data_IF_156019962330
#
_entry.id   IF_156019962330
#
_cell.length_a   1.000
_cell.length_b   1.000
_cell.length_c   1.000
_cell.angle_alpha   90.00
_cell.angle_beta   90.00
_cell.angle_gamma   90.00
#
_symmetry.space_group_name_H-M   'P 1'
#
loop_
_entity.id
_entity.type
_entity.pdbx_description
1 polymer ?
#
# COMPACT_ATOMS: atom_id res chain seq x y z
N UNK A 1 15.08 -10.17 18.04
CA UNK A 1 13.60 -9.94 18.41
C UNK A 1 13.34 -8.74 18.33
N UNK A 2 12.24 -8.41 17.46
CA UNK A 2 12.02 -6.57 18.18
C UNK A 2 10.96 -6.43 19.26
N UNK A 3 11.15 -5.33 20.11
CA UNK A 3 10.65 -5.09 21.09
C UNK A 3 9.24 -4.33 20.90
N UNK A 4 8.10 -5.06 20.43
CA UNK A 4 7.24 -4.22 20.35
C UNK A 4 6.60 -3.31 20.94
N UNK A 5 5.75 -2.21 21.12
CA UNK A 5 5.32 -1.77 22.07
C UNK A 5 3.77 -2.55 22.34
N UNK A 6 3.15 -1.97 23.21
CA UNK A 6 2.22 -2.49 24.03
C UNK A 6 1.01 -2.23 23.05
N UNK A 7 0.44 -1.29 22.44
CA UNK A 7 -0.08 -0.60 21.76
C UNK A 7 0.51 -0.36 20.67
N UNK A 8 0.15 -1.14 19.20
CA UNK A 8 0.55 -0.45 18.29
C UNK A 8 -0.47 0.76 17.58
N UNK A 9 0.43 1.36 16.84
CA UNK A 9 -0.26 2.62 15.98
C UNK A 9 0.18 2.39 14.39
N UNK A 10 -1.03 2.90 13.68
CA UNK A 10 -0.79 2.60 12.14
C UNK A 10 -0.76 3.98 11.78
N UNK A 11 -1.43 4.78 12.48
CA UNK A 11 -1.36 6.29 11.76
C UNK A 11 -1.06 6.97 13.71
N UNK A 12 -0.36 8.39 13.22
CA UNK A 12 0.32 9.59 14.19
C UNK A 12 -1.26 10.26 13.61
N UNK A 13 -2.38 10.09 14.21
CA UNK A 13 -3.15 11.32 14.44
C UNK A 13 -3.32 12.68 14.55
N UNK A 14 -2.04 12.76 15.60
CA UNK A 14 -1.65 14.07 15.89
C UNK A 14 -1.02 15.23 14.84
N UNK A 15 -0.78 14.43 13.46
CA UNK A 15 -0.06 15.06 12.38
C UNK A 15 -1.18 15.09 11.18
N UNK A 16 -2.18 15.09 11.86
CA UNK A 16 -3.54 15.30 10.82
C UNK A 16 -3.18 16.34 10.33
N UNK A 17 -3.14 17.53 9.31
CA UNK A 17 -3.45 18.70 8.47
C UNK A 17 -4.83 18.83 7.45
N UNK A 18 -5.96 19.52 8.24
CA UNK A 18 -7.01 19.18 7.70
C UNK A 18 -7.30 19.79 6.27
N UNK A 19 -6.18 20.44 5.54
CA UNK A 19 -6.08 21.25 4.65
C UNK A 19 -5.33 21.15 3.60
N UNK A 20 -4.18 19.93 4.28
CA UNK A 20 -3.27 18.66 3.47
C UNK A 20 -4.09 17.71 3.12
N UNK A 21 -4.82 17.35 4.01
CA UNK A 21 -5.74 15.93 4.31
C UNK A 21 -7.41 16.04 3.39
N UNK A 22 -7.17 17.34 2.87
CA UNK A 22 -8.51 17.42 1.76
C UNK A 22 -8.80 16.97 1.00
N UNK A 23 -9.27 16.30 0.29
CA UNK A 23 -9.68 15.36 -0.92
C UNK A 23 -10.83 15.76 -1.75
N UNK A 24 -10.60 16.51 -2.78
CA UNK A 24 -11.95 16.96 -3.68
C UNK A 24 -12.58 15.98 -3.75
N UNK A 25 -12.27 14.93 -3.86
CA UNK A 25 -13.14 13.36 -4.64
C UNK A 25 -14.67 13.78 -3.23
N UNK A 26 -15.17 12.42 -3.85
CA UNK A 26 -16.53 12.06 -3.48
C UNK A 26 -16.21 11.43 -2.18
N UNK A 27 -17.36 11.82 -1.44
CA UNK A 27 -17.38 11.31 0.27
C UNK A 27 -18.38 10.06 0.06
N UNK A 28 -18.76 9.49 1.26
CA UNK A 28 -19.45 8.00 1.33
C UNK A 28 -20.60 7.99 0.58
N UNK A 29 -21.33 8.97 0.11
CA UNK A 29 -22.96 8.80 -0.25
C UNK A 29 -22.37 9.31 -1.81
N UNK A 30 -21.21 9.81 -2.25
CA UNK A 30 -21.38 9.70 -3.38
C UNK A 30 -20.28 8.25 -4.22
N UNK A 31 -20.08 7.54 -3.63
CA UNK A 31 -19.27 6.30 -3.82
C UNK A 31 -19.75 5.63 -4.91
N UNK A 32 -18.85 5.14 -5.91
CA UNK A 32 -19.30 4.58 -7.18
C UNK A 32 -20.68 3.29 -7.01
N UNK A 33 -21.37 3.12 -7.67
CA UNK A 33 -22.76 2.14 -7.45
C UNK A 33 -21.59 0.72 -8.26
N UNK A 34 -20.62 1.00 -8.78
CA UNK A 34 -19.99 -0.01 -9.85
C UNK A 34 -19.47 -1.02 -8.74
N UNK A 35 -18.67 -0.21 -7.84
CA UNK A 35 -18.21 -1.42 -6.48
C UNK A 35 -19.10 -2.11 -6.14
N UNK A 36 -20.23 -1.86 -5.63
CA UNK A 36 -21.28 -2.83 -5.12
C UNK A 36 -21.95 -3.63 -6.12
N UNK A 37 -22.10 -3.34 -7.59
CA UNK A 37 -23.26 -4.41 -8.62
C UNK A 37 -20.96 -5.56 -8.49
N UNK A 38 -19.79 -4.93 -8.78
CA UNK A 38 -19.24 -6.31 -8.34
C UNK A 38 -18.88 -7.39 -7.43
N UNK A 39 -19.59 -6.63 -6.49
CA UNK A 39 -19.30 -7.55 -4.85
C UNK A 39 -20.65 -8.30 -5.36
N UNK A 40 -21.99 -7.93 -5.92
CA UNK A 40 -22.95 -8.62 -5.78
C UNK A 40 -23.07 -9.36 -6.68
N UNK A 41 -22.29 -9.70 -7.56
CA UNK A 41 -21.71 -10.50 -9.01
C UNK A 41 -22.39 -10.43 -10.21
N UNK A 42 -22.90 -8.75 -10.47
CA UNK A 42 -23.54 -8.17 -11.26
C UNK A 42 -22.58 -7.40 -12.30
N UNK A 43 -21.47 -7.26 -11.74
CA UNK A 43 -20.87 -6.63 -13.13
C UNK A 43 -20.01 -7.69 -13.73
N UNK A 44 -19.52 -7.09 -14.87
CA UNK A 44 -18.59 -8.03 -15.97
C UNK A 44 -17.22 -7.07 -15.66
N UNK A 45 -16.70 -6.49 -14.66
CA UNK A 45 -15.70 -5.89 -14.03
C UNK A 45 -14.67 -6.74 -13.91
N UNK A 46 -13.34 -6.99 -13.91
CA UNK A 46 -12.41 -7.87 -13.95
C UNK A 46 -12.19 -7.45 -12.28
N UNK A 47 -11.59 -8.38 -11.81
CA UNK A 47 -11.11 -8.68 -10.58
C UNK A 47 -9.63 -7.23 -9.86
N UNK A 48 -9.33 -7.05 -10.75
CA UNK A 48 -8.52 -5.55 -10.90
C UNK A 48 -8.97 -4.03 -11.17
N UNK A 49 -9.46 -4.20 -11.51
CA UNK A 49 -11.06 -3.18 -12.00
C UNK A 49 -11.97 -2.87 -10.84
N UNK A 50 -12.12 -4.29 -10.31
CA UNK A 50 -12.93 -4.09 -9.09
C UNK A 50 -12.34 -3.83 -7.64
N UNK A 51 -10.60 -3.94 -7.59
CA UNK A 51 -10.01 -4.09 -6.65
C UNK A 51 -9.46 -2.31 -6.60
N UNK A 52 -9.49 -1.61 -7.97
CA UNK A 52 -9.38 -0.40 -7.92
C UNK A 52 -10.63 0.52 -8.03
N UNK A 53 -11.83 0.26 -7.92
CA UNK A 53 -12.61 0.99 -7.67
C UNK A 53 -13.18 1.14 -5.88
N UNK A 54 -12.80 -0.32 -5.72
CA UNK A 54 -13.00 -0.23 -4.03
C UNK A 54 -11.82 0.67 -3.20
N UNK A 55 -10.41 0.90 -3.86
CA UNK A 55 -9.39 1.20 -3.36
C UNK A 55 -9.17 2.89 -3.87
N UNK A 56 -10.23 3.54 -4.58
CA UNK A 56 -10.47 4.74 -4.73
C UNK A 56 -11.17 5.39 -4.12
N UNK A 57 -12.24 4.47 -4.09
CA UNK A 57 -13.53 5.09 -2.95
C UNK A 57 -13.10 5.16 -1.53
N UNK A 58 -12.54 4.69 -1.26
CA UNK A 58 -11.55 4.46 0.04
C UNK A 58 -10.69 5.44 0.51
N UNK A 59 -9.99 5.56 -0.45
CA UNK A 59 -8.74 7.00 -0.12
C UNK A 59 -9.71 7.75 -0.18
N UNK A 60 -10.66 8.29 -1.36
CA UNK A 60 -11.25 9.47 -0.98
C UNK A 60 -12.01 9.72 0.11
N UNK A 61 -13.17 8.96 0.28
CA UNK A 61 -13.79 8.88 1.48
C UNK A 61 -12.42 9.28 2.97
N UNK A 62 -11.79 8.39 3.10
CA UNK A 62 -10.72 8.36 4.26
C UNK A 62 -10.32 9.80 4.57
N UNK A 63 -9.36 10.03 3.75
CA UNK A 63 -8.57 11.38 3.34
C UNK A 63 -9.58 12.65 4.22
N UNK A 64 -11.01 12.57 3.77
CA UNK A 64 -11.76 13.64 3.96
C UNK A 64 -12.29 13.00 5.50
N UNK A 65 -12.64 12.10 5.66
CA UNK A 65 -13.29 11.38 6.78
C UNK A 65 -11.85 11.71 8.57
N UNK A 66 -10.56 11.93 8.01
CA UNK A 66 -9.61 11.70 9.13
C UNK A 66 -9.40 13.29 8.99
N UNK A 67 -9.66 13.93 8.31
CA UNK A 67 -9.88 15.38 8.08
C UNK A 67 -11.15 16.35 8.87
N UNK A 68 -11.68 15.19 9.47
CA UNK A 68 -12.74 15.72 10.10
C UNK A 68 -14.42 15.82 9.23
N UNK A 69 -14.36 16.04 7.90
CA UNK A 69 -15.76 16.14 7.11
C UNK A 69 -16.32 15.34 6.87
N UNK A 70 -16.14 13.69 7.77
CA UNK A 70 -17.09 12.53 7.34
C UNK A 70 -18.33 13.51 8.59
N UNK A 71 -19.40 12.45 8.29
CA UNK A 71 -20.98 12.39 8.91
C UNK A 71 -20.87 10.91 9.33
N UNK A 72 -21.73 11.19 11.04
CA UNK A 72 -21.99 9.79 11.72
C UNK A 72 -22.86 8.83 10.41
N UNK A 73 -24.26 9.38 9.79
CA UNK A 73 -24.14 8.48 8.47
C UNK A 73 -23.85 8.16 7.40
N UNK A 74 -22.51 9.02 6.72
CA UNK A 74 -21.29 8.29 6.10
C UNK A 74 -20.81 7.72 6.16
N UNK A 75 -20.26 7.49 7.76
CA UNK A 75 -19.57 6.53 8.97
C UNK A 75 -20.28 5.14 8.33
N UNK A 76 -21.39 5.05 8.88
CA UNK A 76 -22.37 3.79 8.48
C UNK A 76 -22.69 3.33 7.41
N UNK A 77 -22.67 4.18 6.17
CA UNK A 77 -22.86 3.83 4.86
C UNK A 77 -21.15 3.25 4.29
N UNK A 78 -20.23 4.02 4.84
CA UNK A 78 -18.81 3.00 4.54
C UNK A 78 -18.85 1.85 5.56
N UNK A 79 -18.80 1.85 6.75
CA UNK A 79 -19.26 0.48 7.47
C UNK A 79 -19.94 -0.47 6.40
N UNK A 80 -21.04 0.03 6.22
CA UNK A 80 -21.42 -1.02 5.67
C UNK A 80 -20.99 -1.99 4.04
N UNK A 81 -19.78 -0.92 3.50
CA UNK A 81 -19.47 -1.26 2.24
C UNK A 81 -18.23 -2.55 2.83
N UNK A 82 -17.88 -2.24 3.76
CA UNK A 82 -16.49 -3.40 4.23
C UNK A 82 -17.14 -4.38 4.47
N UNK A 83 -18.59 -4.20 5.44
CA UNK A 83 -18.74 -5.38 5.65
C UNK A 83 -19.25 -6.39 4.25
N UNK A 84 -20.07 -5.58 3.52
CA UNK A 84 -20.63 -6.15 2.34
C UNK A 84 -19.34 -6.95 1.58
N UNK A 85 -18.09 -5.78 1.42
CA UNK A 85 -16.76 -7.05 0.95
C UNK A 85 -16.67 -8.10 1.89
N UNK A 86 -16.48 -8.10 3.10
CA UNK A 86 -15.81 -9.20 3.67
C UNK A 86 -17.44 -10.63 3.93
N UNK A 87 -18.05 -10.02 3.69
CA UNK A 87 -19.11 -11.02 3.41
C UNK A 87 -18.91 -11.76 2.31
N UNK A 88 -18.99 -11.32 0.95
CA UNK A 88 -19.14 -11.65 -0.42
C UNK A 88 -17.84 -12.75 -0.42
N UNK A 89 -17.75 -12.97 -1.40
CA UNK A 89 -16.51 -14.40 -1.89
C UNK A 89 -15.82 -13.48 -2.84
N UNK A 90 -16.03 -12.15 -3.44
CA UNK A 90 -15.11 -11.37 -4.24
C UNK A 90 -13.30 -11.61 -3.44
N UNK A 91 -12.93 -11.47 -4.69
CA UNK A 91 -11.61 -11.53 -4.58
C UNK A 91 -11.15 -12.63 -3.75
N UNK A 92 -11.60 -13.94 -3.05
CA UNK A 92 -11.12 -15.44 -2.15
C UNK A 92 -10.89 -16.77 -3.37
N UNK A 93 -11.37 -16.38 -4.69
CA UNK A 93 -11.13 -17.03 -5.44
C UNK A 93 -9.99 -16.81 -6.53
N UNK A 94 -9.37 -17.97 -7.04
CA UNK A 94 -8.03 -17.32 -7.73
C UNK A 94 -8.24 -18.34 -9.19
N UNK A 95 -9.45 -17.90 -9.53
CA UNK A 95 -9.92 -18.87 -10.43
C UNK A 95 -10.15 -17.77 -11.58
N UNK A 96 -9.40 -16.18 -11.08
CA UNK A 96 -9.10 -14.89 -12.42
C UNK A 96 -8.31 -14.66 -13.11
N UNK A 97 -7.40 -16.15 -13.53
CA UNK A 97 -5.21 -15.32 -13.69
C UNK A 97 -5.99 -15.44 -15.05
N UNK A 98 -5.39 -14.99 -15.89
CA UNK A 98 -5.13 -14.45 -17.18
C UNK A 98 -6.56 -13.56 -17.68
N UNK A 99 -7.07 -13.06 -16.83
CA UNK A 99 -8.03 -11.88 -17.12
C UNK A 99 -7.80 -10.96 -16.57
N UNK A 100 -7.69 -10.12 -17.43
CA UNK A 100 -7.16 -8.48 -16.82
C UNK A 100 -5.89 -8.21 -16.33
N UNK A 101 -4.79 -9.00 -16.60
CA UNK A 101 -3.39 -8.62 -16.69
C UNK A 101 -2.74 -8.05 -15.22
N UNK A 102 -3.29 -8.31 -14.34
CA UNK A 102 -3.17 -8.19 -12.68
C UNK A 102 -2.67 -9.75 -12.34
N UNK A 103 -2.09 -9.57 -11.43
CA UNK A 103 -1.89 -10.96 -10.83
C UNK A 103 -2.80 -11.10 -9.61
N UNK A 104 -3.14 -12.14 -8.95
CA UNK A 104 -3.62 -12.37 -7.70
C UNK A 104 -2.89 -12.10 -6.62
N UNK A 105 -2.25 -12.28 -6.25
CA UNK A 105 -1.61 -11.67 -5.55
C UNK A 105 -0.97 -10.10 -5.40
N UNK A 106 -0.96 -9.22 -6.82
CA UNK A 106 -0.70 -7.80 -6.19
C UNK A 106 -2.37 -7.21 -6.12
N UNK A 107 -3.33 -7.94 -5.83
CA UNK A 107 -4.69 -7.50 -6.31
C UNK A 107 -5.49 -7.74 -4.19
N UNK A 108 -4.82 -8.90 -3.86
CA UNK A 108 -5.02 -9.20 -2.93
C UNK A 108 -4.58 -8.42 -1.27
N UNK A 109 -3.31 -8.48 -2.13
CA UNK A 109 -2.53 -7.30 -1.21
C UNK A 109 -2.73 -6.12 -0.87
N UNK A 110 -3.27 -5.82 -1.67
CA UNK A 110 -3.98 -4.16 -1.63
C UNK A 110 -5.04 -4.23 -1.52
N UNK A 111 -6.10 -4.91 -1.32
CA UNK A 111 -7.41 -4.51 -0.88
C UNK A 111 -6.90 -4.99 1.16
N UNK A 112 -5.70 -5.77 1.35
CA UNK A 112 -5.70 -6.17 2.83
C UNK A 112 -4.88 -4.30 3.48
N UNK A 113 -4.37 -3.93 2.19
CA UNK A 113 -3.82 -2.50 2.72
C UNK A 113 -5.06 -1.69 3.25
N UNK A 114 -6.17 -1.17 2.01
CA UNK A 114 -6.99 -0.33 2.15
C UNK A 114 -8.12 -1.15 3.41
N UNK A 115 -8.38 -2.21 3.66
CA UNK A 115 -9.18 -2.64 4.86
C UNK A 115 -8.20 -2.12 5.98
N UNK A 116 -7.13 -2.34 6.29
CA UNK A 116 -6.35 -2.03 6.97
C UNK A 116 -6.27 -0.39 7.44
N UNK A 117 -6.51 0.55 7.08
CA UNK A 117 -6.83 1.98 7.12
C UNK A 117 -8.85 2.15 7.64
N UNK A 118 -9.35 1.36 6.58
CA UNK A 118 -10.45 1.47 7.03
C UNK A 118 -11.08 0.90 8.15
N UNK A 119 -10.44 -0.06 8.69
CA UNK A 119 -10.66 -0.95 9.47
C UNK A 119 -10.19 0.10 10.84
N UNK A 120 -8.97 1.04 10.89
CA UNK A 120 -8.46 1.47 12.03
C UNK A 120 -9.13 3.13 11.97
N UNK A 121 -9.97 3.66 10.88
CA UNK A 121 -10.95 4.41 11.22
C UNK A 121 -12.18 3.92 11.82
N UNK A 122 -12.88 3.03 11.29
CA UNK A 122 -14.09 2.30 11.80
C UNK A 122 -14.07 2.13 13.54
N UNK A 123 -12.68 1.64 13.88
CA UNK A 123 -12.43 1.37 15.02
C UNK A 123 -12.28 3.03 15.88
N UNK A 124 -11.67 3.75 15.49
CA UNK A 124 -11.29 5.24 16.21
C UNK A 124 -13.02 5.91 16.24
N UNK A 125 -13.83 5.40 15.85
CA UNK A 125 -14.88 5.77 15.35
C UNK A 125 -16.10 4.46 16.13
N UNK A 126 -15.01 4.14 17.02
CA UNK A 126 -16.51 3.33 17.39
C UNK A 126 -17.44 2.54 16.69
N UNK A 127 -16.87 1.74 15.78
CA UNK A 127 -18.34 1.76 14.85
C UNK A 127 -17.98 0.33 14.50
N UNK A 128 -17.19 -0.80 15.04
CA UNK A 128 -16.88 -1.78 14.91
C UNK A 128 -16.82 -2.32 16.20
N UNK A 129 -17.87 -3.66 15.98
CA UNK A 129 -17.82 -4.76 17.14
C UNK A 129 -16.62 -5.68 16.99
N UNK A 130 -16.09 -6.24 18.24
CA UNK A 130 -15.09 -7.52 18.26
C UNK A 130 -15.28 -8.37 16.98
N UNK A 131 -16.92 -8.63 16.84
CA UNK A 131 -17.17 -9.53 16.16
C UNK A 131 -16.92 -9.10 14.49
N UNK A 132 -16.77 -8.20 14.25
CA UNK A 132 -16.91 -7.28 12.80
C UNK A 132 -15.62 -7.66 12.69
N UNK A 133 -14.91 -6.73 13.57
CA UNK A 133 -12.77 -7.07 13.41
C UNK A 133 -12.67 -8.79 12.70
N UNK A 134 -13.42 -9.71 13.93
CA UNK A 134 -12.74 -10.70 14.13
C UNK A 134 -13.23 -11.35 12.46
N UNK A 135 -14.89 -11.06 11.56
CA UNK A 135 -14.87 -11.39 10.26
C UNK A 135 -13.98 -10.78 9.74
N UNK A 136 -13.56 -9.31 9.71
CA UNK A 136 -12.52 -8.78 8.90
C UNK A 136 -11.33 -9.73 8.79
N UNK A 137 -11.23 -9.94 9.99
CA UNK A 137 -9.72 -10.73 10.15
C UNK A 137 -9.71 -12.12 9.70
N UNK A 138 -10.72 -12.30 9.82
CA UNK A 138 -10.37 -14.03 8.75
C UNK A 138 -10.64 -13.47 7.36
N UNK A 139 -11.36 -12.71 6.51
CA UNK A 139 -11.25 -12.17 5.43
C UNK A 139 -9.86 -11.92 4.92
N UNK A 140 -9.01 -11.08 5.73
CA UNK A 140 -7.66 -10.56 5.49
C UNK A 140 -6.98 -12.21 5.17
N UNK A 141 -6.94 -13.11 6.60
CA UNK A 141 -6.36 -14.49 6.10
C UNK A 141 -6.46 -15.20 4.90
N UNK A 142 -8.15 -14.99 4.55
CA UNK A 142 -8.07 -15.63 3.19
C UNK A 142 -7.75 -15.02 2.17
N UNK A 143 -7.48 -13.67 2.10
CA UNK A 143 -6.71 -13.05 0.92
C UNK A 143 -5.48 -13.19 1.47
N UNK A 144 -4.80 -13.32 2.22
CA UNK A 144 -3.12 -13.03 2.34
C UNK A 144 -3.00 -14.92 2.16
N UNK A 145 -4.07 -16.05 2.64
CA UNK A 145 -3.50 -17.63 2.37
C UNK A 145 -3.67 -17.64 0.73
N UNK A 146 -4.79 -16.88 -0.45
CA UNK A 146 -4.68 -16.86 -1.57
C UNK A 146 -3.45 -16.14 -2.36
N UNK A 147 -2.69 -15.31 -2.12
CA UNK A 147 -1.73 -14.15 -2.32
C UNK A 147 -0.92 -15.10 -3.16
N UNK A 148 -0.33 -16.52 -3.04
CA UNK A 148 0.23 -17.35 -3.55
C UNK A 148 -0.18 -18.59 -4.19
N UNK A 149 -1.81 -18.57 -4.59
CA UNK A 149 -2.20 -19.72 -5.01
C UNK A 149 -3.08 -19.00 -6.49
N UNK A 150 -2.79 -19.94 -6.86
CA UNK A 150 -3.26 -19.26 -8.71
C UNK A 150 -3.72 -20.66 -9.80
N UNK A 151 -5.29 -20.81 -10.43
CA UNK A 151 -5.73 -21.81 -10.90
C UNK A 151 -4.61 -22.59 -11.50
N UNK A 152 -3.53 -22.20 -12.31
CA UNK A 152 -2.42 -22.87 -13.28
C UNK A 152 -1.39 -23.44 -12.10
N UNK A 153 -1.24 -22.77 -11.22
CA UNK A 153 -0.21 -23.30 -9.58
C UNK A 153 1.21 -22.69 -10.94
N UNK A 154 0.60 -21.58 -11.01
CA UNK A 154 1.43 -20.62 -11.52
C UNK A 154 2.38 -20.03 -10.67
N UNK A 155 1.84 -19.66 -9.63
CA UNK A 155 2.48 -18.71 -8.43
C UNK A 155 2.74 -19.84 -7.49
N UNK A 156 3.67 -20.74 -6.81
CA UNK A 156 4.28 -22.26 -6.11
C UNK A 156 3.48 -21.14 -4.98
N UNK A 157 2.96 -22.25 -3.81
CA UNK A 157 3.11 -22.07 -2.67
C UNK A 157 4.39 -21.70 -1.71
N UNK A 158 5.21 -22.13 -2.82
CA UNK A 158 6.72 -21.54 -2.42
C UNK A 158 6.85 -20.35 -1.70
N UNK A 159 7.13 -19.77 -0.80
CA UNK A 159 7.23 -18.37 -0.26
C UNK A 159 8.18 -17.22 -1.95
N UNK A 160 7.72 -16.53 -1.94
CA UNK A 160 8.92 -15.53 -3.30
C UNK A 160 9.09 -16.87 -4.49
N UNK A 161 8.42 -17.53 -4.94
CA UNK A 161 8.31 -17.84 -6.42
C UNK A 161 9.06 -17.28 -7.61
N UNK A 162 7.67 -16.98 -8.52
CA UNK A 162 8.18 -16.05 -9.50
C UNK A 162 7.62 -14.39 -9.36
N UNK A 163 7.26 -14.22 -8.14
CA UNK A 163 6.71 -13.15 -7.49
C UNK A 163 7.28 -11.83 -7.61
N UNK A 164 7.00 -11.19 -8.12
CA UNK A 164 8.12 -9.98 -8.21
C UNK A 164 7.94 -9.18 -6.90
N UNK A 165 9.43 -8.30 -6.71
CA UNK A 165 9.78 -8.24 -5.10
C UNK A 165 9.08 -6.79 -5.15
N UNK A 166 8.11 -5.66 -5.63
CA UNK A 166 7.36 -5.20 -5.38
C UNK A 166 5.88 -6.21 -4.38
N UNK A 167 5.65 -6.72 -4.41
CA UNK A 167 4.34 -7.61 -4.57
C UNK A 167 5.23 -8.54 -3.07
N UNK A 168 6.00 -9.22 -3.02
CA UNK A 168 6.69 -9.91 -1.76
C UNK A 168 6.92 -8.70 -0.78
N UNK A 169 7.16 -7.36 -1.30
CA UNK A 169 7.25 -6.46 0.17
C UNK A 169 5.55 -6.05 0.72
N UNK A 170 4.87 -5.96 -0.63
CA UNK A 170 3.58 -5.38 -0.17
C UNK A 170 2.68 -6.66 0.97
N UNK A 171 3.30 -7.80 0.68
CA UNK A 171 2.45 -9.11 1.51
C UNK A 171 3.10 -9.03 2.59
N UNK A 172 4.66 -8.31 2.98
CA UNK A 172 4.87 -7.99 4.24
C UNK A 172 4.72 -7.03 4.74
N UNK A 173 4.24 -5.74 4.14
CA UNK A 173 3.95 -4.67 4.62
C UNK A 173 2.57 -4.15 4.88
N UNK A 174 1.70 -4.85 3.89
CA UNK A 174 -0.03 -4.90 4.14
C UNK A 174 -0.55 -5.80 5.58
N UNK A 175 0.12 -6.74 5.89
CA UNK A 175 -0.21 -7.48 6.94
C UNK A 175 0.49 -6.76 8.00
N UNK A 176 1.42 -6.43 8.53
CA UNK A 176 1.96 -5.36 9.43
C UNK A 176 0.83 -4.31 9.18
N UNK A 177 0.71 -3.84 8.44
CA UNK A 177 -0.65 -2.60 8.34
C UNK A 177 -1.81 -2.78 9.06
N UNK A 178 -2.33 -3.60 8.69
CA UNK A 178 -3.46 -4.57 8.98
C UNK A 178 -3.21 -4.96 10.97
N UNK A 179 -2.42 -5.72 11.24
CA UNK A 179 -2.18 -5.86 12.56
C UNK A 179 -2.23 -4.67 13.10
N UNK A 180 -1.08 -3.40 12.53
CA UNK A 180 -1.23 -2.36 13.64
C UNK A 180 -2.57 -1.79 13.80
N UNK A 181 -3.54 -1.88 12.54
CA UNK A 181 -5.06 -1.27 12.31
C UNK A 181 -5.63 -1.36 13.82
N UNK A 182 -5.61 -3.16 13.95
CA UNK A 182 -6.38 -3.52 15.23
C UNK A 182 -6.02 -4.40 16.37
N UNK A 183 -4.50 -3.70 16.33
CA UNK A 183 -3.57 -3.67 17.86
C UNK A 183 -3.53 -5.43 17.48
N UNK A 184 -3.15 -6.04 16.74
CA UNK A 184 -2.65 -7.57 16.81
C UNK A 184 -1.36 -8.08 16.51
N UNK A 185 -0.73 -8.30 17.41
CA UNK A 185 1.02 -8.65 17.40
C UNK A 185 1.22 -9.58 16.40
N UNK A 186 0.31 -10.84 16.50
CA UNK A 186 0.51 -11.84 15.49
C UNK A 186 0.62 -11.68 13.97
N UNK A 187 -0.20 -10.74 13.72
CA UNK A 187 -0.54 -10.28 11.99
C UNK A 187 0.93 -9.18 11.87
N UNK A 188 1.23 -8.17 13.07
CA UNK A 188 2.44 -7.29 12.91
C UNK A 188 3.56 -8.14 12.79
N UNK A 189 4.13 -9.23 13.59
CA UNK A 189 5.04 -9.89 13.44
C UNK A 189 5.36 -10.94 12.25
N UNK A 190 4.19 -11.31 11.57
CA UNK A 190 3.88 -11.97 10.81
C UNK A 190 4.46 -11.17 9.22
N UNK A 191 4.02 -9.93 9.28
CA UNK A 191 4.20 -9.45 8.59
C UNK A 191 5.35 -8.41 8.72
N UNK A 192 6.11 -7.96 9.61
CA UNK A 192 7.60 -7.93 10.37
C UNK A 192 8.61 -8.63 9.49
N UNK A 193 8.15 -10.13 10.02
CA UNK A 193 9.21 -11.40 9.14
C UNK A 193 9.11 -11.15 7.83
N UNK A 194 7.96 -11.05 7.02
CA UNK A 194 8.12 -11.01 5.45
C UNK A 194 8.71 -10.31 5.24
N UNK A 195 8.55 -8.78 5.84
CA UNK A 195 9.54 -7.68 5.14
C UNK A 195 10.84 -7.68 5.62
N UNK A 196 11.29 -7.87 6.84
CA UNK A 196 12.31 -8.20 6.59
C UNK A 196 13.57 -8.72 6.02
N UNK A 197 13.10 -10.09 5.73
CA UNK A 197 13.06 -10.91 4.56
C UNK A 197 13.52 -10.25 3.06
N UNK A 198 12.41 -9.59 2.61
CA UNK A 198 12.67 -8.53 1.56
C UNK A 198 13.68 -7.65 1.74
N UNK A 199 13.87 -6.76 3.26
CA UNK A 199 14.79 -5.99 3.08
C UNK A 199 16.47 -6.93 2.92
N UNK A 200 16.88 -7.61 3.26
CA UNK A 200 18.14 -8.62 3.02
C UNK A 200 18.16 -8.71 1.65
N UNK A 201 17.24 -8.33 0.45
CA UNK A 201 17.59 -7.97 -0.29
C UNK A 201 18.60 -6.96 -0.38
N UNK A 202 18.86 -6.34 0.46
CA UNK A 202 20.59 -5.52 -0.04
C UNK A 202 21.52 -5.64 0.98
N UNK A 203 21.67 -7.02 1.40
CA UNK A 203 22.26 -7.72 1.48
C UNK A 203 23.24 -8.64 -0.10
N UNK A 204 22.70 -8.28 -1.00
CA UNK A 204 22.90 -8.82 -2.45
C UNK A 204 23.08 -8.31 -3.66
N UNK A 205 22.62 -6.74 -3.29
CA UNK A 205 22.53 -5.43 -4.18
C UNK A 205 21.91 -4.52 -3.79
N UNK A 206 22.44 -3.11 -4.48
CA UNK A 206 22.35 -1.79 -3.60
C UNK A 206 20.96 -1.12 -3.52
N UNK A 207 20.10 -2.20 -4.65
CA UNK A 207 18.45 -1.49 -4.95
C UNK A 207 18.13 -2.69 -4.83
N UNK A 208 16.31 -2.76 -4.71
CA UNK A 208 15.67 -4.06 -4.85
C UNK A 208 15.25 -4.51 -6.27
N UNK A 209 15.15 -3.86 -6.64
CA UNK A 209 15.34 -3.99 -8.66
C UNK A 209 16.09 -3.08 -9.51
N UNK A 210 17.06 -3.75 -10.56
CA UNK A 210 17.92 -2.77 -11.81
C UNK A 210 16.81 -2.43 -12.46
N UNK A 211 15.39 -2.74 -12.81
CA UNK A 211 14.57 -1.60 -13.49
C UNK A 211 13.97 -0.72 -12.64
N UNK A 212 13.99 0.44 -12.99
CA UNK A 212 13.92 1.81 -12.38
C UNK A 212 12.42 1.74 -11.70
N UNK A 213 11.64 1.56 -12.96
CA UNK A 213 10.08 1.74 -12.74
C UNK A 213 9.57 0.67 -11.31
N UNK A 214 10.13 -0.69 -12.09
CA UNK A 214 9.87 -1.39 -10.71
C UNK A 214 10.86 -0.81 -9.16
N UNK A 215 11.56 -0.74 -9.59
CA UNK A 215 12.41 -0.19 -8.31
C UNK A 215 11.53 1.09 -7.38
N UNK A 216 10.85 2.12 -8.18
CA UNK A 216 10.16 3.03 -7.81
C UNK A 216 8.98 2.39 -7.09
N UNK A 217 8.40 1.11 -7.76
CA UNK A 217 6.97 0.72 -7.66
C UNK A 217 6.91 -0.13 -5.86
N UNK A 218 8.02 -0.99 -6.07
CA UNK A 218 8.50 -1.52 -4.45
C UNK A 218 9.05 0.09 -3.41
N UNK A 219 9.09 0.53 -3.85
CA UNK A 219 9.15 2.06 -2.47
C UNK A 219 8.23 2.19 -1.95
N UNK A 220 6.55 2.09 -2.53
CA UNK A 220 5.72 2.29 -2.06
C UNK A 220 5.22 1.44 -0.68
N UNK A 221 5.67 0.19 -1.01
CA UNK A 221 5.54 -1.07 0.13
C UNK A 221 6.28 -0.48 1.20
N UNK A 222 7.81 -0.12 0.52
CA UNK A 222 8.73 -0.48 1.32
C UNK A 222 8.63 0.46 2.24
N UNK A 223 8.60 1.83 2.00
CA UNK A 223 8.55 2.97 2.79
C UNK A 223 7.37 2.95 3.81
N UNK A 224 6.24 2.84 3.30
CA UNK A 224 5.13 2.57 4.43
C UNK A 224 5.37 1.77 5.80
N UNK A 225 5.88 0.09 5.10
CA UNK A 225 6.92 -0.58 5.78
C UNK A 225 7.59 0.24 6.86
N UNK A 226 8.16 0.66 6.38
CA UNK A 226 9.35 1.74 7.39
C UNK A 226 8.38 2.75 8.03
N UNK A 227 7.55 3.33 7.94
CA UNK A 227 7.12 4.46 8.82
C UNK A 227 6.46 3.23 10.05
N UNK A 228 5.00 2.28 9.67
CA UNK A 228 4.15 1.58 10.40
C UNK A 228 5.45 1.22 11.58
N UNK A 229 6.71 0.98 11.13
CA UNK A 229 7.64 0.39 11.87
C UNK A 229 8.26 1.26 13.47
N UNK A 230 8.61 2.73 11.94
CA UNK A 230 9.11 3.43 13.41
C UNK A 230 7.77 4.29 13.87
N UNK A 231 6.73 4.29 13.71
CA UNK A 231 5.59 4.51 14.80
C UNK A 231 5.78 3.68 16.12
N UNK A 232 6.02 2.63 15.84
CA UNK A 232 6.33 1.54 16.84
C UNK A 232 7.33 1.45 17.89
N UNK A 233 8.41 2.22 17.34
CA UNK A 233 9.58 2.43 18.31
C UNK A 233 10.93 1.45 16.87
N UNK A 234 10.41 1.39 15.87
CA UNK A 234 11.80 0.81 15.43
C UNK A 234 12.02 0.91 13.83
N UNK A 235 13.07 1.53 13.72
CA UNK A 235 13.76 1.78 12.68
C UNK A 235 14.31 1.19 11.78
N UNK A 236 14.24 1.24 10.49
CA UNK A 236 14.86 -0.09 9.88
C UNK A 236 15.73 0.90 8.56
N UNK A 237 15.49 2.55 8.36
CA UNK A 237 16.29 3.03 7.50
C UNK A 237 18.21 2.88 7.97
N UNK A 238 18.72 2.93 9.07
CA UNK A 238 19.70 2.77 9.02
C UNK A 238 20.35 1.27 9.66
N UNK A 239 19.16 0.43 9.67
CA UNK A 239 19.46 -1.14 9.31
C UNK A 239 20.74 -1.52 8.41
N UNK A 240 21.70 -2.05 9.35
CA UNK A 240 23.14 -2.42 8.34
C UNK A 240 22.48 -3.85 7.05
N UNK A 241 22.72 -3.85 5.88
CA UNK A 241 22.85 -4.80 4.90
C UNK A 241 24.33 -4.89 4.71
N UNK A 242 24.79 -6.00 4.19
CA UNK A 242 26.17 -5.66 2.97
C UNK A 242 26.30 -4.80 2.08
N UNK A 243 25.48 -4.67 1.03
CA UNK A 243 25.77 -3.68 0.04
C UNK A 243 24.79 -2.45 0.57
N UNK A 244 24.57 -2.41 1.70
CA UNK A 244 24.51 -0.93 2.62
C UNK A 244 23.21 -0.75 3.24
N UNK A 245 21.99 0.34 3.35
CA UNK A 245 21.08 0.63 4.49
C UNK A 245 19.98 0.87 3.31
N UNK A 246 18.96 1.19 4.22
CA UNK A 246 17.60 1.59 3.21
C UNK A 246 17.60 3.10 2.59
N UNK A 247 18.45 3.92 3.34
CA UNK A 247 18.61 5.16 3.08
C UNK A 247 19.50 5.30 2.29
N UNK A 248 20.53 4.22 1.82
CA UNK A 248 21.30 4.46 1.00
C UNK A 248 20.99 3.83 -0.46
N UNK A 249 19.80 3.02 -0.23
CA UNK A 249 19.29 2.69 -0.90
C UNK A 249 18.17 3.66 -2.21
N UNK A 250 17.66 4.56 -1.04
CA UNK A 250 16.70 5.77 -1.21
C UNK A 250 17.31 6.85 -2.19
N UNK A 251 18.60 7.51 -1.82
CA UNK A 251 19.42 8.14 -2.27
C UNK A 251 20.06 7.15 -3.44
N UNK A 252 20.04 6.49 -4.03
CA UNK A 252 20.36 5.79 -5.39
C UNK A 252 19.61 6.04 -6.29
N UNK A 253 18.00 5.45 -5.69
CA UNK A 253 17.35 5.67 -6.89
C UNK A 253 16.96 6.98 -6.93
N UNK A 254 17.43 7.98 -6.44
CA UNK A 254 16.30 9.60 -6.54
C UNK A 254 17.35 10.00 -7.43
N UNK A 255 18.55 9.80 -7.28
CA UNK A 255 19.36 9.99 -8.03
C UNK A 255 19.73 9.65 -9.46
N UNK A 256 19.20 8.19 -9.63
CA UNK A 256 18.66 7.29 -11.03
C UNK A 256 17.44 8.07 -11.85
N UNK A 257 16.51 8.35 -11.00
CA UNK A 257 15.17 9.35 -11.19
C UNK A 257 15.57 10.48 -11.76
N UNK A 258 16.14 11.31 -11.04
CA UNK A 258 16.84 12.53 -11.84
C UNK A 258 17.33 12.10 -12.75
N UNK A 259 18.65 11.82 -13.56
CA UNK A 259 19.61 11.24 -13.76
C UNK A 259 18.58 10.99 -15.09
N UNK A 260 17.60 9.98 -15.12
CA UNK A 260 17.05 9.05 -16.26
C UNK A 260 15.02 9.91 -16.73
N UNK A 261 15.10 11.34 -15.80
CA UNK A 261 13.89 12.04 -16.09
C UNK A 261 13.70 12.31 -17.30
N UNK A 262 12.37 11.84 -18.27
CA UNK A 262 12.37 12.55 -19.58
C UNK A 262 12.79 11.61 -20.55
N UNK A 263 13.92 10.71 -20.16
CA UNK A 263 14.39 9.99 -21.02
C UNK A 263 13.52 8.16 -20.95
N UNK A 264 14.09 7.43 -22.04
CA UNK A 264 13.27 5.89 -22.44
C UNK A 264 14.02 5.30 -21.52
N UNK A 265 13.89 4.56 -20.73
CA UNK A 265 14.01 3.37 -19.84
C UNK A 265 13.54 1.90 -20.43
N UNK A 266 14.39 0.94 -20.94
CA UNK A 266 13.74 0.01 -21.27
C UNK A 266 13.50 -0.41 -19.71
N UNK A 267 12.27 -1.73 -19.68
CA UNK A 267 12.01 -2.10 -18.53
C UNK A 267 12.13 -3.86 -18.73
N UNK A 268 12.42 -4.13 -17.63
CA UNK A 268 12.52 -6.05 -17.68
C UNK A 268 10.87 -6.29 -18.21
N UNK A 269 11.34 -7.78 -19.15
CA UNK A 269 10.01 -8.24 -19.26
C UNK A 269 8.97 -7.61 -20.57
N UNK A 270 9.45 -6.01 -20.69
CA UNK A 270 9.00 -5.16 -22.30
C UNK A 270 10.05 -4.98 -22.55
N UNK A 271 10.46 -5.34 -23.82
CA UNK A 271 11.38 -4.69 -24.68
C UNK A 271 11.20 -3.81 -24.92
N UNK A 272 9.75 -2.87 -24.99
CA UNK A 272 9.72 -1.79 -25.62
C UNK A 272 10.37 -0.59 -24.59
N UNK A 273 10.99 0.40 -25.19
CA UNK A 273 11.59 1.83 -24.22
C UNK A 273 10.52 2.63 -23.68
N UNK A 274 10.11 3.08 -22.71
CA UNK A 274 9.50 3.92 -22.28
C UNK A 274 9.99 4.87 -21.67
N UNK A 275 9.48 6.34 -21.49
CA UNK A 275 9.64 7.75 -20.57
C UNK A 275 9.50 7.01 -19.60
N UNK A 276 10.21 7.65 -18.47
CA UNK A 276 10.52 7.55 -16.95
C UNK A 276 10.11 8.80 -16.71
N UNK A 277 9.06 9.67 -16.72
CA UNK A 277 8.91 11.15 -15.96
C UNK A 277 9.00 11.15 -14.26
N UNK A 278 9.62 11.70 -13.59
CA UNK A 278 8.88 12.04 -12.17
C UNK A 278 7.76 12.74 -12.16
N UNK A 279 6.68 12.02 -11.18
CA UNK A 279 5.02 12.48 -11.58
C UNK A 279 5.11 12.57 -10.47
N UNK A 280 3.65 13.08 -9.94
CA UNK A 280 2.70 12.99 -8.36
C UNK A 280 1.88 12.32 -8.66
N UNK A 281 1.37 11.58 -9.87
CA UNK A 281 -0.14 11.38 -9.86
C UNK A 281 0.55 10.11 -10.65
N UNK A 282 -0.73 9.05 -10.44
CA UNK A 282 -0.55 7.80 -11.51
C UNK A 282 -0.54 8.01 -13.06
N UNK A 283 0.20 7.38 -13.82
CA UNK A 283 0.25 7.20 -15.04
C UNK A 283 2.08 6.92 -15.62
N UNK A 284 2.10 6.85 -16.69
CA UNK A 284 3.38 6.30 -17.05
C UNK A 284 4.24 7.12 -17.14
N UNK A 285 5.06 6.35 -15.73
CA UNK A 285 6.63 7.50 -15.01
C UNK A 285 6.82 6.68 -13.79
N UNK A 286 7.40 7.77 -13.05
CA UNK A 286 7.79 7.17 -12.01
C UNK A 286 6.51 8.03 -10.89
N UNK A 287 5.72 7.38 -10.95
CA UNK A 287 4.87 8.11 -9.09
C UNK A 287 5.84 8.12 -8.05
N UNK A 288 5.69 8.83 -7.35
CA UNK A 288 6.41 9.67 -6.46
C UNK A 288 5.75 9.38 -4.92
N UNK A 289 4.48 9.09 -4.87
CA UNK A 289 3.59 9.31 -3.59
C UNK A 289 4.08 8.49 -2.65
N UNK A 290 5.75 7.73 -2.16
CA UNK A 290 6.26 7.23 -1.57
C UNK A 290 7.06 8.71 -0.47
N UNK A 291 7.35 9.90 -1.25
CA UNK A 291 8.31 10.82 -0.62
C UNK A 291 8.09 11.59 0.64
N UNK A 292 6.28 12.03 0.61
CA UNK A 292 5.92 12.57 1.75
C UNK A 292 6.13 11.43 2.70
N UNK A 293 5.78 10.00 2.88
CA UNK A 293 6.27 9.46 3.96
C UNK A 293 7.47 8.99 4.71
N UNK A 294 8.67 9.27 3.55
CA UNK A 294 9.69 9.01 3.74
C UNK A 294 10.68 10.31 4.37
N UNK A 295 9.73 11.45 3.61
CA UNK A 295 10.26 12.78 4.84
C UNK A 295 9.29 12.59 6.30
N UNK A 296 8.71 11.99 6.86
CA UNK A 296 7.96 11.90 8.09
C UNK A 296 9.39 12.13 8.50
N UNK A 297 10.42 11.45 8.43
CA UNK A 297 11.65 11.15 9.09
C UNK A 297 12.66 12.28 8.95
N UNK A 298 13.17 13.25 9.44
CA UNK A 298 13.98 14.58 8.94
C UNK A 298 15.23 14.05 8.58
N UNK A 299 15.73 13.20 9.14
CA UNK A 299 17.04 12.38 8.56
C UNK A 299 16.79 11.88 7.21
N UNK A 300 15.85 11.83 6.88
CA UNK A 300 15.95 11.42 5.23
C UNK A 300 16.24 12.18 4.26
N UNK A 301 15.81 13.64 4.63
CA UNK A 301 16.06 14.73 3.96
C UNK A 301 17.53 15.33 3.52
N UNK A 302 17.36 14.69 1.93
CA UNK A 302 18.59 14.78 1.29
C UNK A 302 18.20 16.03 0.04
N UNK A 303 19.32 16.47 -0.10
CA UNK A 303 19.32 17.67 -1.64
C UNK A 303 18.70 16.60 -2.65
N UNK A 304 18.95 15.09 -2.99
CA UNK A 304 18.50 14.20 -4.31
C UNK A 304 16.84 14.25 -3.77
N UNK A 305 16.47 13.69 -2.56
CA UNK A 305 14.85 13.62 -2.51
C UNK A 305 14.17 15.04 -2.50
N UNK A 306 14.85 16.34 -2.31
CA UNK A 306 14.31 17.53 -2.54
C UNK A 306 13.83 17.45 -3.42
N UNK A 307 15.35 17.24 -4.44
CA UNK A 307 14.86 17.49 -5.87
C UNK A 307 13.81 16.41 -6.73
N UNK A 308 13.58 15.41 -6.31
CA UNK A 308 12.41 14.59 -6.43
C UNK A 308 11.37 15.35 -6.28
N UNK A 309 11.57 15.81 -5.50
CA UNK A 309 10.11 16.38 -4.71
C UNK A 309 9.23 17.47 -5.98
N UNK A 310 10.50 18.27 -5.29
CA UNK A 310 10.57 19.48 -6.16
C UNK A 310 10.13 19.33 -7.90
N UNK A 311 10.76 18.35 -8.63
CA UNK A 311 9.95 17.91 -9.97
C UNK A 311 8.58 17.26 -9.90
N UNK A 312 8.35 16.39 -8.95
CA UNK A 312 7.09 15.57 -8.98
C UNK A 312 5.87 17.07 -8.75
N UNK A 313 6.67 18.19 -8.45
CA UNK A 313 5.33 19.37 -7.84
C UNK A 313 4.52 19.08 -6.71
N UNK A 314 4.95 18.29 -6.00
CA UNK A 314 4.04 17.93 -4.55
C UNK A 314 3.44 16.41 -4.12
N UNK A 315 2.70 16.48 -3.59
CA UNK A 315 2.00 15.30 -2.93
C UNK A 315 0.79 14.74 -4.04
N UNK A 316 0.99 13.93 -3.78
CA UNK A 316 -0.85 13.34 -4.85
C UNK A 316 -0.98 11.75 -4.17
N UNK A 317 -2.16 11.47 -3.86
CA UNK A 317 -2.81 10.40 -3.49
C UNK A 317 -2.59 9.19 -4.35
N UNK A 318 -1.89 7.79 -4.01
CA UNK A 318 -2.16 7.06 -4.64
C UNK A 318 -2.91 5.77 -4.88
N UNK A 319 -4.02 5.67 -5.46
CA UNK A 319 -4.94 4.32 -5.38
C UNK A 319 -4.09 2.89 -5.86
N UNK A 320 -3.20 3.04 -7.06
CA UNK A 320 -3.03 1.81 -7.37
C UNK A 320 -2.36 1.33 -6.73
N UNK A 321 -1.33 1.54 -5.31
CA UNK A 321 -0.86 0.50 -4.72
C UNK A 321 -1.36 0.52 -3.32
N UNK A 322 -2.65 0.32 -3.08
CA UNK A 322 -3.58 0.05 -1.78
C UNK A 322 -3.89 1.75 -1.18
N UNK A 323 -3.44 2.01 -1.73
CA UNK A 323 -3.75 3.42 -1.59
C UNK A 323 -2.87 4.55 -0.58
N UNK A 324 -2.34 5.83 -0.28
CA UNK A 324 -1.89 6.29 0.45
C UNK A 324 -2.79 7.77 0.96
N UNK A 325 -2.75 7.67 2.51
CA UNK A 325 -3.62 8.75 2.65
C UNK A 325 -2.66 9.87 2.96
N UNK A 326 -3.17 10.89 2.80
CA UNK A 326 -2.32 12.47 3.02
C UNK A 326 -2.67 12.46 4.43
N UNK A 327 -2.93 12.03 5.25
CA UNK A 327 -2.52 12.19 6.70
C UNK A 327 -1.02 12.24 6.73
N UNK A 328 -0.81 11.38 6.63
CA UNK A 328 0.94 10.52 6.50
C UNK A 328 1.98 11.72 6.20
N UNK A 329 1.33 13.31 5.53
CA UNK A 329 2.25 13.93 5.39
C UNK A 329 1.73 15.59 5.56
N UNK A 330 1.13 15.08 6.36
CA UNK A 330 0.57 16.23 7.36
C UNK A 330 1.81 16.83 8.03
#
# INVERSE_FOLDING_TARGET
SIEISKDLKLLDLSKVNEESCRYSGRGALTMNNKFSEFVQGHSDALPADGASMFIEDNVAYLNNAFAGYGSDEEDNIFKKRIIDLVNSNSFKKIDWEGKGGSSPSFVTTIIIKSLAYSTYYLKTKNKLSDSEISQISKYVNELDKNTFLTSTGRYSSKEGGNIAIDQRFSRGTNLMLYGAAINNKEFFLEGYNRYLEQLRTLDKRKVFSKNLRHNNETLHHVIQGAEVLRLNGFDVYDMKFKKGTLRSQMEIHAKNLIKNNNKEVKTSGDMTARPISIIKTRGYGAHVAWIPFYLNDPNNKTESIEKVHEIASGFSLDDYNGGQLAIHSG
#
